data_IF_338041005773
#
_entry.id   IF_338041005773
#
_cell.length_a   1.000
_cell.length_b   1.000
_cell.length_c   1.000
_cell.angle_alpha   90.00
_cell.angle_beta   90.00
_cell.angle_gamma   90.00
#
_symmetry.space_group_name_H-M   'P 1'
#
loop_
_entity.id
_entity.type
_entity.pdbx_description
1 polymer ?
#
# COMPACT_ATOMS: atom_id res chain seq x y z
N UNK A 1 20.83 -7.56 15.51
CA UNK A 1 19.91 -8.10 14.42
C UNK A 1 18.72 -6.93 13.90
N UNK A 2 18.45 -5.37 14.64
CA UNK A 2 17.75 -4.79 13.99
C UNK A 2 19.04 -4.20 13.26
N UNK A 3 20.20 -3.45 14.12
CA UNK A 3 21.08 -2.71 13.21
C UNK A 3 21.52 -3.10 11.94
N UNK A 4 21.29 -4.42 11.37
CA UNK A 4 21.82 -4.62 10.13
C UNK A 4 20.77 -4.56 9.25
N UNK A 5 19.27 -3.83 9.29
CA UNK A 5 18.16 -3.70 8.71
C UNK A 5 17.73 -2.35 9.13
N UNK A 6 18.88 -1.44 9.96
CA UNK A 6 18.33 0.12 10.26
C UNK A 6 19.35 0.92 9.96
N UNK A 7 20.07 1.08 9.38
CA UNK A 7 21.38 2.30 9.70
C UNK A 7 19.99 3.32 9.88
N UNK A 8 20.17 3.74 11.75
CA UNK A 8 19.70 5.01 11.97
C UNK A 8 18.72 5.75 11.36
N UNK A 9 18.79 5.84 10.32
CA UNK A 9 17.68 7.00 9.67
C UNK A 9 17.30 6.02 8.33
N UNK A 10 17.39 5.24 8.48
CA UNK A 10 17.05 4.07 6.62
C UNK A 10 16.37 3.19 6.86
N UNK A 11 15.06 3.21 6.15
CA UNK A 11 14.70 1.50 6.38
C UNK A 11 14.59 0.73 4.94
N UNK A 12 15.16 -0.22 4.74
CA UNK A 12 14.97 -0.76 3.55
C UNK A 12 13.80 -1.47 3.46
N UNK A 13 12.99 -1.39 2.00
CA UNK A 13 11.94 -2.03 1.96
C UNK A 13 12.54 -3.48 1.03
N UNK A 14 12.15 -4.59 1.83
CA UNK A 14 12.64 -6.03 0.52
C UNK A 14 10.91 -6.65 0.15
N UNK A 15 11.45 -7.80 -0.46
CA UNK A 15 9.81 -8.16 -1.22
C UNK A 15 9.73 -9.22 -0.03
N UNK A 16 8.57 -9.70 0.54
CA UNK A 16 7.89 -10.59 1.69
C UNK A 16 8.30 -11.71 0.94
N UNK A 17 8.91 -12.56 1.18
CA UNK A 17 9.45 -14.08 0.59
C UNK A 17 8.03 -14.80 1.38
N UNK A 18 7.49 -15.90 0.04
CA UNK A 18 6.48 -16.49 0.28
C UNK A 18 6.19 -17.32 1.48
N UNK A 19 7.26 -17.76 2.26
CA UNK A 19 6.97 -18.60 3.76
C UNK A 19 6.78 -17.25 5.10
N UNK A 20 7.65 -16.43 4.67
CA UNK A 20 7.06 -15.15 5.47
C UNK A 20 5.75 -14.75 5.25
N UNK A 21 5.07 -14.42 4.59
CA UNK A 21 4.01 -14.11 3.95
C UNK A 21 3.12 -15.34 4.60
N UNK A 22 3.34 -16.59 4.47
CA UNK A 22 2.26 -17.06 4.62
C UNK A 22 2.16 -17.21 6.33
N UNK A 23 3.46 -17.04 7.05
CA UNK A 23 3.39 -16.81 8.18
C UNK A 23 2.10 -15.77 9.16
N UNK A 24 2.27 -14.63 8.46
CA UNK A 24 1.79 -13.54 8.14
C UNK A 24 -0.45 -13.82 8.19
N UNK A 25 -0.77 -14.67 6.83
CA UNK A 25 -1.70 -15.00 6.56
C UNK A 25 -2.24 -16.14 8.03
N UNK A 26 -1.67 -16.93 8.07
CA UNK A 26 -1.85 -17.46 9.47
C UNK A 26 -2.47 -16.85 10.58
N UNK A 27 -1.74 -16.14 11.04
CA UNK A 27 -1.95 -14.65 11.95
C UNK A 27 -2.97 -14.28 11.76
N UNK A 28 -3.28 -13.64 10.82
CA UNK A 28 -4.47 -12.74 10.35
C UNK A 28 -5.65 -13.27 10.57
N UNK A 29 -5.19 -14.63 10.11
CA UNK A 29 -6.72 -15.64 10.16
C UNK A 29 -7.57 -15.89 11.37
N UNK A 30 -6.38 -16.05 12.24
CA UNK A 30 -6.90 -16.95 13.70
C UNK A 30 -6.53 -15.70 15.07
N UNK A 31 -6.38 -14.26 14.34
CA UNK A 31 -5.47 -13.28 15.30
C UNK A 31 -6.56 -12.85 16.76
N UNK A 32 -7.91 -13.35 16.37
CA UNK A 32 -8.84 -13.30 17.16
C UNK A 32 -9.29 -14.27 17.53
N UNK A 33 -9.24 -15.60 17.93
CA UNK A 33 -9.37 -16.27 18.33
C UNK A 33 -7.79 -17.64 18.74
N UNK A 34 -6.73 -17.40 18.48
CA UNK A 34 -6.26 -17.84 18.72
C UNK A 34 -5.36 -18.11 19.93
N UNK A 35 -5.01 -18.91 20.64
CA UNK A 35 -4.08 -18.79 22.41
C UNK A 35 -2.97 -17.97 22.28
N UNK A 36 -2.61 -17.22 23.22
CA UNK A 36 -1.49 -16.51 23.09
C UNK A 36 -0.23 -16.97 23.19
N UNK A 37 -0.04 -18.48 23.31
CA UNK A 37 1.23 -19.08 22.90
C UNK A 37 1.51 -19.54 21.67
N UNK A 38 0.23 -19.70 20.97
CA UNK A 38 0.34 -19.64 19.59
C UNK A 38 0.85 -18.06 18.87
N UNK A 39 0.23 -17.43 19.34
CA UNK A 39 0.99 -15.94 18.22
C UNK A 39 2.77 -15.89 19.13
N UNK A 40 2.46 -15.98 19.74
CA UNK A 40 4.00 -15.89 20.35
C UNK A 40 5.14 -16.52 19.56
N UNK A 41 4.72 -17.79 19.07
CA UNK A 41 5.23 -19.02 18.40
C UNK A 41 5.54 -18.46 16.82
N UNK A 42 4.28 -18.08 16.73
CA UNK A 42 4.38 -17.49 14.81
C UNK A 42 5.49 -16.02 15.04
N UNK A 43 5.38 -15.36 16.23
CA UNK A 43 6.03 -14.56 16.01
C UNK A 43 7.88 -14.91 16.15
N UNK A 44 7.99 -15.70 16.60
CA UNK A 44 9.60 -16.41 17.05
C UNK A 44 9.89 -17.47 15.75
N UNK A 45 8.70 -17.74 15.29
CA UNK A 45 9.36 -18.33 13.62
C UNK A 45 9.37 -17.31 12.35
N UNK A 46 8.53 -16.02 12.70
CA UNK A 46 8.58 -14.86 11.78
C UNK A 46 9.92 -14.50 12.39
N UNK A 47 11.01 -14.19 13.25
CA UNK A 47 11.99 -13.91 13.78
C UNK A 47 12.83 -14.90 13.18
N UNK A 48 13.03 -16.21 13.29
CA UNK A 48 13.76 -16.88 12.55
C UNK A 48 14.02 -17.18 11.31
N UNK A 49 12.52 -16.48 10.51
CA UNK A 49 12.76 -16.60 8.84
C UNK A 49 13.22 -15.16 8.59
N UNK A 50 13.33 -14.10 9.09
CA UNK A 50 13.65 -13.19 8.97
C UNK A 50 15.32 -13.09 9.29
N UNK A 51 15.87 -14.37 10.22
CA UNK A 51 17.29 -13.75 10.62
C UNK A 51 17.90 -15.07 9.65
N UNK A 52 17.57 -15.68 8.62
CA UNK A 52 18.02 -16.20 7.44
C UNK A 52 17.89 -15.45 6.43
N UNK A 53 17.04 -14.14 6.46
CA UNK A 53 17.03 -13.22 5.54
C UNK A 53 18.15 -12.66 5.62
N UNK A 54 19.38 -12.57 5.88
CA UNK A 54 20.39 -11.61 6.28
C UNK A 54 21.32 -11.76 4.95
N UNK A 55 21.38 -10.29 4.49
CA UNK A 55 22.06 -9.83 3.37
C UNK A 55 22.72 -11.05 2.87
N UNK A 56 22.41 -11.77 1.94
CA UNK A 56 23.58 -12.29 0.73
C UNK A 56 23.66 -11.08 -0.08
N UNK A 57 24.92 -11.17 -0.20
CA UNK A 57 25.40 -9.55 -1.40
C UNK A 57 25.02 -9.15 -2.38
N UNK A 58 23.65 -9.80 -2.63
CA UNK A 58 22.65 -8.84 -3.96
C UNK A 58 21.35 -8.66 -3.17
N UNK A 59 21.86 -7.19 -2.60
CA UNK A 59 20.69 -6.38 -2.98
C UNK A 59 20.93 -5.67 -3.59
N UNK A 60 20.87 -5.68 -4.99
CA UNK A 60 21.36 -4.83 -6.00
C UNK A 60 19.95 -3.89 -6.31
N UNK A 61 19.19 -3.99 -5.51
CA UNK A 61 17.05 -3.68 -5.79
C UNK A 61 16.85 -3.38 -4.44
N UNK A 62 17.39 -3.13 -3.35
CA UNK A 62 16.85 -2.45 -2.00
C UNK A 62 16.78 -1.17 -1.87
N UNK A 63 15.61 -0.45 -2.67
CA UNK A 63 15.64 0.79 -2.50
C UNK A 63 15.70 1.70 -0.88
N UNK A 64 15.95 1.97 -0.65
CA UNK A 64 16.92 2.68 0.92
C UNK A 64 15.90 4.23 0.94
N UNK A 65 14.89 4.14 1.60
CA UNK A 65 14.07 5.16 1.92
C UNK A 65 14.26 6.33 3.33
N UNK A 66 14.69 7.24 3.54
CA UNK A 66 14.37 7.35 4.99
C UNK A 66 13.21 7.64 5.76
N UNK A 67 13.45 6.84 7.02
CA UNK A 67 11.78 7.21 7.45
C UNK A 67 10.86 7.91 7.74
N UNK A 68 11.30 9.28 7.97
CA UNK A 68 10.84 10.27 6.76
C UNK A 68 9.95 10.22 5.49
N UNK A 69 10.61 9.73 4.62
CA UNK A 69 9.96 9.62 3.13
C UNK A 69 8.81 8.68 3.51
N UNK A 70 8.93 7.45 4.26
CA UNK A 70 7.99 6.27 4.83
C UNK A 70 6.73 7.13 5.18
N UNK A 71 7.00 8.14 5.93
CA UNK A 71 5.68 8.42 7.19
C UNK A 71 5.29 9.38 6.13
N UNK A 72 5.79 10.26 5.41
CA UNK A 72 5.09 11.01 3.97
C UNK A 72 4.01 9.96 2.92
N UNK A 73 4.69 9.00 2.59
CA UNK A 73 4.33 8.06 1.82
C UNK A 73 2.81 7.43 2.62
N UNK A 74 3.02 7.17 3.48
CA UNK A 74 1.75 6.61 4.55
C UNK A 74 0.83 7.97 4.45
N UNK A 75 0.97 8.57 5.12
CA UNK A 75 -0.29 9.89 5.03
C UNK A 75 -0.67 10.00 3.63
N UNK A 76 0.16 9.86 2.71
CA UNK A 76 -0.65 10.28 1.27
C UNK A 76 -1.38 9.24 0.95
N UNK A 77 -1.40 8.21 1.44
CA UNK A 77 -2.14 6.84 1.01
C UNK A 77 -3.41 6.89 2.07
N UNK A 78 -3.40 7.45 2.94
CA UNK A 78 -4.65 8.14 3.99
C UNK A 78 -5.51 9.58 3.15
N UNK A 79 -5.03 10.28 2.93
CA UNK A 79 -5.49 11.40 2.10
C UNK A 79 -6.03 10.83 0.15
N UNK A 80 -5.40 10.10 -0.35
CA UNK A 80 -5.74 9.26 -1.30
C UNK A 80 -6.63 8.49 -1.06
N UNK A 81 -7.69 8.06 -0.20
CA UNK A 81 -8.24 7.49 0.28
C UNK A 81 -9.57 7.75 0.52
N UNK A 82 -9.01 8.70 1.17
CA UNK A 82 -10.26 9.72 1.44
C UNK A 82 -10.84 11.12 0.59
N UNK A 83 -10.11 11.20 -0.47
CA UNK A 83 -10.24 12.49 -1.39
C UNK A 83 -10.35 11.71 -2.57
N UNK A 84 -11.59 10.77 -3.26
CA UNK A 84 -11.74 10.20 -4.34
C UNK A 84 -12.16 11.05 -5.83
N UNK A 85 -12.67 12.27 -5.31
CA UNK A 85 -12.79 13.08 -6.40
C UNK A 85 -11.57 14.70 -6.61
N UNK A 86 -10.59 14.19 -6.02
CA UNK A 86 -9.47 15.02 -6.04
C UNK A 86 -9.16 14.82 -7.31
N UNK A 87 -8.61 16.47 -8.13
CA UNK A 87 -8.07 16.47 -9.52
C UNK A 87 -6.54 17.20 -8.86
N UNK A 88 -5.91 16.76 -8.02
CA UNK A 88 -4.59 17.18 -7.51
C UNK A 88 -3.48 16.29 -8.81
N UNK A 89 -2.82 16.52 -8.94
CA UNK A 89 -1.71 16.31 -10.01
C UNK A 89 -0.99 15.74 -9.45
N UNK A 90 -0.06 14.53 -9.43
CA UNK A 90 1.20 13.81 -8.77
C UNK A 90 2.28 14.60 -8.43
N UNK A 91 2.70 15.83 -9.14
CA UNK A 91 3.43 16.97 -9.38
C UNK A 91 3.37 18.16 -8.29
N UNK A 92 2.18 18.64 -8.03
CA UNK A 92 1.75 19.09 -7.08
C UNK A 92 2.17 18.47 -5.42
N UNK A 93 1.33 16.82 -5.73
CA UNK A 93 1.47 16.03 -4.83
C UNK A 93 2.83 16.05 -4.10
N UNK A 94 3.56 15.46 -4.89
CA UNK A 94 5.15 15.88 -5.20
C UNK A 94 6.29 16.72 -4.26
N UNK A 95 5.36 18.09 -4.76
CA UNK A 95 5.95 19.44 -4.48
C UNK A 95 5.32 19.71 -3.05
N UNK A 96 4.13 19.31 -2.58
CA UNK A 96 3.60 19.44 -1.24
C UNK A 96 3.94 18.91 -0.31
N UNK A 97 4.85 17.25 -0.98
CA UNK A 97 5.76 16.64 0.18
C UNK A 97 7.05 16.73 0.12
N UNK A 98 6.96 17.87 -0.72
CA UNK A 98 8.75 18.12 -0.85
C UNK A 98 10.07 16.99 -0.86
N UNK A 99 9.52 16.25 -2.16
CA UNK A 99 9.41 15.16 -3.02
C UNK A 99 9.67 15.24 -4.27
N UNK A 100 10.82 14.74 -4.80
CA UNK A 100 10.80 14.82 -6.30
C UNK A 100 9.68 13.43 -6.92
N UNK A 101 9.36 13.91 -8.24
CA UNK A 101 7.96 13.22 -8.31
C UNK A 101 8.15 11.70 -8.65
N UNK A 102 9.82 11.25 -9.01
CA UNK A 102 10.62 10.03 -9.59
C UNK A 102 10.33 9.06 -7.80
N UNK A 103 10.87 10.03 -7.12
CA UNK A 103 11.21 9.61 -5.56
C UNK A 103 9.73 9.53 -5.02
N UNK A 104 8.40 10.13 -5.26
CA UNK A 104 7.38 9.69 -4.72
C UNK A 104 6.66 8.93 -5.33
N UNK A 105 6.51 8.61 -6.20
CA UNK A 105 6.27 7.12 -7.69
C UNK A 105 6.94 5.97 -7.11
N UNK A 106 8.29 6.09 -6.76
CA UNK A 106 9.20 4.66 -6.28
C UNK A 106 8.59 4.25 -4.85
N UNK A 107 8.68 5.06 -3.74
CA UNK A 107 8.73 5.00 -2.69
C UNK A 107 7.43 4.50 -2.62
N UNK A 108 6.03 5.02 -2.91
CA UNK A 108 4.89 4.31 -2.63
C UNK A 108 4.97 3.06 -3.65
N UNK A 109 5.45 3.19 -4.84
CA UNK A 109 5.37 1.43 -5.42
C UNK A 109 6.21 0.15 -4.44
N UNK A 110 7.38 0.77 -3.69
CA UNK A 110 8.30 0.02 -2.92
C UNK A 110 7.31 -0.01 -1.50
N UNK A 111 6.67 0.66 -1.17
CA UNK A 111 5.85 0.54 0.25
C UNK A 111 4.84 -0.04 0.02
N UNK A 112 3.93 -0.42 -1.13
CA UNK A 112 2.17 -0.62 -1.64
C UNK A 112 2.62 -1.74 -2.21
N UNK A 113 3.50 -2.05 -3.25
CA UNK A 113 3.75 -2.91 -4.09
C UNK A 113 2.87 -2.50 -5.56
N UNK A 114 2.38 -1.25 -5.44
CA UNK A 114 1.47 -0.88 -6.92
C UNK A 114 1.35 0.67 -7.19
N UNK A 115 1.86 1.12 -8.33
CA UNK A 115 1.46 2.44 -8.94
C UNK A 115 1.05 3.13 -8.07
N UNK A 116 0.86 4.61 -7.88
CA UNK A 116 -0.29 5.26 -6.78
C UNK A 116 -1.01 5.39 -8.10
N UNK A 117 -1.62 5.39 -9.27
CA UNK A 117 -2.56 5.64 -9.85
C UNK A 117 -3.28 4.40 -9.98
N UNK A 118 -2.96 3.04 -9.88
CA UNK A 118 -3.39 1.62 -9.81
C UNK A 118 -3.89 1.50 -8.38
N UNK A 119 -3.25 2.30 -7.63
CA UNK A 119 -4.11 1.69 -6.47
C UNK A 119 -5.01 3.40 -6.29
N UNK A 120 -5.32 4.85 -6.23
CA UNK A 120 -6.31 5.34 -6.60
C UNK A 120 -7.61 4.77 -7.48
N UNK A 121 -7.41 3.97 -8.55
CA UNK A 121 -8.09 3.05 -9.26
C UNK A 121 -8.94 2.23 -8.49
N UNK A 122 -8.22 1.50 -8.06
CA UNK A 122 -9.03 0.14 -7.38
C UNK A 122 -9.77 0.68 -6.57
N UNK A 123 -9.02 1.66 -5.21
CA UNK A 123 -9.77 2.49 -4.30
C UNK A 123 -11.07 2.86 -4.52
N UNK A 124 -10.77 3.88 -5.92
CA UNK A 124 -12.24 4.36 -6.41
C UNK A 124 -13.57 3.26 -6.57
N UNK A 125 -12.78 2.25 -7.12
CA UNK A 125 -13.72 1.30 -7.89
C UNK A 125 -14.28 0.26 -6.52
N UNK A 126 -13.66 0.07 -5.05
CA UNK A 126 -14.05 -0.34 -4.34
C UNK A 126 -15.31 0.66 -3.59
N UNK A 127 -15.28 1.86 -3.92
CA UNK A 127 -15.75 2.83 -3.20
C UNK A 127 -16.96 2.83 -4.09
N UNK A 128 -17.30 3.02 -5.42
CA UNK A 128 -18.00 2.93 -6.07
C UNK A 128 -19.06 1.61 -6.09
N UNK A 129 -18.61 0.40 -6.16
CA UNK A 129 -18.87 -0.93 -5.77
C UNK A 129 -19.72 -0.79 -4.47
N UNK A 130 -19.88 -0.30 -3.14
CA UNK A 130 -20.19 0.00 -1.58
C UNK A 130 -21.35 0.92 -2.26
N UNK A 131 -21.33 1.69 -3.11
CA UNK A 131 -22.45 2.67 -3.08
C UNK A 131 -23.35 2.12 -4.19
N UNK A 132 -22.94 1.33 -5.08
CA UNK A 132 -23.80 0.44 -5.93
C UNK A 132 -24.82 -0.53 -5.25
N UNK A 133 -24.06 -0.69 -3.82
CA UNK A 133 -24.75 -1.73 -3.19
C UNK A 133 -25.55 -0.99 -2.33
N UNK A 134 -25.56 -0.22 -1.71
CA UNK A 134 -25.96 0.63 -0.57
C UNK A 134 -26.91 1.67 -1.09
N UNK A 135 -26.94 2.16 -2.27
CA UNK A 135 -27.44 3.56 -2.86
C UNK A 135 -28.41 3.13 -3.55
N UNK A 136 -29.24 3.92 -3.92
CA UNK A 136 -29.78 3.99 -5.13
C UNK A 136 -29.87 4.87 -6.02
N UNK A 137 -28.54 5.26 -6.09
CA UNK A 137 -28.01 6.15 -7.25
C UNK A 137 -27.61 6.08 -8.50
N UNK A 138 -27.93 6.52 -9.54
CA UNK A 138 -27.55 6.32 -10.81
C UNK A 138 -26.06 6.21 -10.99
N UNK A 139 -26.04 5.51 -12.28
CA UNK A 139 -24.57 4.44 -12.71
C UNK A 139 -23.52 6.61 -12.96
N UNK A 140 -24.41 7.43 -13.25
CA UNK A 140 -23.50 8.49 -13.79
C UNK A 140 -23.26 9.04 -12.51
N UNK A 141 -24.40 9.73 -11.78
CA UNK A 141 -23.82 10.18 -10.17
C UNK A 141 -22.86 9.26 -9.25
N UNK A 142 -22.99 8.00 -9.55
CA UNK A 142 -21.59 7.71 -8.82
C UNK A 142 -20.29 7.44 -9.45
N UNK A 143 -20.49 7.46 -11.09
CA UNK A 143 -18.95 8.20 -11.54
C UNK A 143 -18.60 9.05 -10.79
N UNK A 144 -19.33 10.29 -10.78
CA UNK A 144 -19.31 11.80 -10.51
C UNK A 144 -18.81 11.57 -8.93
N UNK A 145 -19.22 11.21 -8.16
CA UNK A 145 -18.69 11.07 -6.75
C UNK A 145 -17.01 10.30 -6.35
N UNK A 146 -16.88 9.13 -7.37
CA UNK A 146 -15.66 9.05 -7.58
C UNK A 146 -14.84 9.57 -8.77
N UNK A 147 -14.88 10.88 -8.71
CA UNK A 147 -14.43 11.59 -9.57
C UNK A 147 -13.96 11.43 -11.20
N UNK A 148 -14.99 10.48 -11.69
CA UNK A 148 -15.26 10.30 -12.88
C UNK A 148 -16.31 10.99 -13.82
N UNK A 149 -15.52 11.76 -14.61
CA UNK A 149 -16.52 13.28 -15.57
C UNK A 149 -17.12 12.47 -16.71
N UNK A 150 -16.62 11.53 -16.88
CA UNK A 150 -17.08 10.30 -17.96
C UNK A 150 -17.61 8.98 -17.43
N UNK A 151 -19.28 8.60 -17.54
CA UNK A 151 -19.84 7.53 -17.15
C UNK A 151 -19.30 6.25 -17.61
N UNK A 152 -19.20 6.09 -19.27
CA UNK A 152 -18.60 5.42 -19.82
C UNK A 152 -17.14 4.94 -19.94
N UNK A 153 -16.07 5.91 -19.32
CA UNK A 153 -15.07 5.60 -18.78
C UNK A 153 -14.78 4.65 -17.44
N UNK A 154 -15.54 5.71 -16.67
CA UNK A 154 -16.16 4.58 -15.40
C UNK A 154 -16.52 3.43 -15.60
N UNK A 155 -17.57 2.85 -16.49
CA UNK A 155 -17.98 2.00 -16.94
C UNK A 155 -16.88 1.00 -17.54
N UNK A 156 -15.83 1.33 -18.19
CA UNK A 156 -14.80 0.89 -19.20
C UNK A 156 -13.97 0.20 -17.60
N UNK A 157 -13.72 1.08 -16.83
CA UNK A 157 -12.56 1.00 -15.49
C UNK A 157 -13.43 0.15 -14.74
N UNK A 158 -14.55 0.41 -14.30
CA UNK A 158 -15.43 -0.88 -13.70
C UNK A 158 -15.79 -2.10 -14.02
N UNK A 159 -15.11 -2.58 -14.95
CA UNK A 159 -15.06 -3.77 -15.97
C UNK A 159 -14.11 -4.64 -15.75
N UNK A 160 -12.71 -3.66 -15.76
CA UNK A 160 -11.16 -4.36 -15.66
C UNK A 160 -11.06 -4.92 -13.95
N UNK A 161 -11.71 -4.59 -13.35
CA UNK A 161 -11.74 -4.96 -11.65
C UNK A 161 -12.67 -6.32 -11.48
#
# INVERSE_FOLDING_TARGET
MIDKFCDGHCCSIIKTPPNLRHVFQEICEVRDTAPMGYLRLKVLESLFLLSQMLPQENFETAAYYSANQIKKIKVLKCELANQLDSRETLKSIADRYGMSLTALKDCFKAVYGKPIHAFQREYKMQAATQLLVTTKMSIAEIAGMVGYENPNKFSAAFKEI
#
